data_IF_796297809609
#
_entry.id   IF_796297809609
#
_cell.length_a   1.000
_cell.length_b   1.000
_cell.length_c   1.000
_cell.angle_alpha   90.00
_cell.angle_beta   90.00
_cell.angle_gamma   90.00
#
_symmetry.space_group_name_H-M   'P 1'
#
loop_
_entity.id
_entity.type
_entity.pdbx_description
1 polymer ?
#
# COMPACT_ATOMS: atom_id res chain seq x y z
N UNK A 1 28.56 -9.59 -22.97
CA UNK A 1 28.78 -8.62 -24.07
C UNK A 1 27.92 -7.11 -23.85
N UNK A 2 29.09 -6.19 -24.82
CA UNK A 2 29.24 -5.08 -24.67
C UNK A 2 28.01 -4.00 -25.31
N UNK A 3 27.12 -3.02 -24.16
CA UNK A 3 26.61 -2.14 -24.86
C UNK A 3 26.86 -0.72 -23.98
N UNK A 4 28.10 -0.20 -23.68
CA UNK A 4 28.16 1.03 -24.90
C UNK A 4 27.67 1.93 -24.14
N UNK A 5 28.45 3.44 -23.26
CA UNK A 5 28.17 4.31 -22.28
C UNK A 5 27.66 5.05 -23.87
N UNK A 6 26.25 6.46 -23.54
CA UNK A 6 25.99 7.27 -24.17
C UNK A 6 26.29 8.70 -23.21
N UNK A 7 27.11 9.26 -23.27
CA UNK A 7 27.49 10.37 -22.76
C UNK A 7 27.02 11.75 -23.43
N UNK A 8 25.81 12.13 -22.32
CA UNK A 8 25.14 13.64 -23.47
C UNK A 8 25.72 14.64 -21.97
N UNK A 9 26.66 15.43 -22.20
CA UNK A 9 27.10 16.18 -21.70
C UNK A 9 25.87 17.40 -22.03
N UNK A 10 25.25 18.01 -21.20
CA UNK A 10 24.22 19.43 -20.71
C UNK A 10 25.47 20.19 -20.27
N UNK A 11 26.19 21.16 -21.08
CA UNK A 11 26.25 22.54 -20.12
C UNK A 11 25.55 23.55 -20.96
N UNK A 12 24.65 23.74 -20.11
CA UNK A 12 23.70 25.26 -20.07
C UNK A 12 23.55 26.06 -19.09
N UNK A 13 24.40 27.01 -18.22
CA UNK A 13 23.68 28.46 -18.06
C UNK A 13 23.04 28.21 -16.95
N UNK A 14 23.78 28.39 -15.63
CA UNK A 14 23.34 29.02 -14.24
C UNK A 14 23.20 30.41 -14.59
N UNK A 15 21.30 30.43 -14.18
CA UNK A 15 20.62 31.78 -14.29
C UNK A 15 20.58 31.88 -12.90
N UNK A 16 20.33 33.24 -12.52
CA UNK A 16 20.00 33.75 -10.93
C UNK A 16 19.16 33.98 -10.69
N UNK A 17 18.51 33.40 -9.89
CA UNK A 17 16.86 33.46 -8.58
C UNK A 17 16.38 34.84 -9.28
N UNK A 18 14.64 33.86 -9.20
CA UNK A 18 13.85 34.19 -9.03
C UNK A 18 12.31 33.70 -8.28
N UNK A 19 11.84 34.53 -7.60
CA UNK A 19 10.88 33.76 -6.49
C UNK A 19 9.89 32.47 -6.19
N UNK A 20 10.14 31.90 -5.37
CA UNK A 20 8.60 31.33 -5.04
C UNK A 20 7.69 30.50 -6.05
N UNK A 21 7.64 29.41 -5.88
CA UNK A 21 6.72 28.64 -6.47
C UNK A 21 6.48 26.98 -5.87
N UNK A 22 6.03 27.14 -5.39
CA UNK A 22 6.10 25.85 -4.32
C UNK A 22 6.01 24.52 -5.20
N UNK A 23 6.72 23.48 -4.53
CA UNK A 23 7.13 21.86 -4.92
C UNK A 23 5.87 21.68 -4.89
N UNK A 24 4.27 21.68 -5.10
CA UNK A 24 3.26 21.07 -4.88
C UNK A 24 3.22 19.74 -5.69
N UNK A 25 4.24 18.60 -5.09
CA UNK A 25 4.50 17.60 -5.20
C UNK A 25 2.55 16.77 -5.23
N UNK A 26 2.50 16.95 -6.45
CA UNK A 26 0.79 16.20 -7.06
C UNK A 26 1.91 14.80 -7.38
N UNK A 27 1.39 13.96 -5.96
CA UNK A 27 1.73 12.53 -6.18
C UNK A 27 0.50 12.25 -7.51
N UNK A 28 0.82 12.33 -8.74
CA UNK A 28 -0.43 11.39 -9.44
C UNK A 28 -0.94 10.29 -9.11
N UNK A 29 -2.52 10.53 -8.37
CA UNK A 29 -3.20 9.45 -7.74
C UNK A 29 -2.84 8.31 -9.14
N UNK A 30 -2.84 7.07 -8.74
CA UNK A 30 -2.79 6.07 -9.73
C UNK A 30 -3.97 5.81 -9.87
N UNK A 31 -4.37 5.78 -11.56
CA UNK A 31 -5.47 5.51 -12.07
C UNK A 31 -6.16 4.32 -11.41
N UNK A 32 -7.97 4.19 -11.62
CA UNK A 32 -8.72 3.60 -10.69
C UNK A 32 -8.62 2.31 -10.81
N UNK A 33 -8.32 1.97 -12.23
CA UNK A 33 -7.95 0.31 -12.90
C UNK A 33 -6.78 0.07 -12.22
N UNK A 34 -5.08 0.97 -11.74
CA UNK A 34 -4.38 0.69 -11.14
C UNK A 34 -4.63 0.35 -9.74
N UNK A 35 -5.59 1.17 -9.16
CA UNK A 35 -6.02 1.21 -7.64
C UNK A 35 -6.84 -0.19 -7.45
N UNK A 36 -7.38 -1.02 -7.86
CA UNK A 36 -8.24 -1.79 -8.29
C UNK A 36 -7.58 -2.93 -8.29
N UNK A 37 -6.91 -2.92 -9.10
CA UNK A 37 -5.42 -4.31 -9.12
C UNK A 37 -4.70 -4.35 -7.86
N UNK A 38 -4.30 -3.35 -7.11
CA UNK A 38 -3.22 -3.07 -5.72
C UNK A 38 -4.48 -3.53 -4.68
N UNK A 39 -5.54 -3.29 -4.61
CA UNK A 39 -6.71 -3.78 -3.49
C UNK A 39 -6.61 -5.64 -4.05
N UNK A 40 -6.87 -5.91 -5.05
CA UNK A 40 -6.50 -7.58 -5.14
C UNK A 40 -5.01 -8.22 -4.57
N UNK A 41 -4.08 -7.27 -5.10
CA UNK A 41 -2.18 -7.45 -4.66
C UNK A 41 -2.38 -7.73 -2.95
N UNK A 42 -3.16 -6.55 -2.01
CA UNK A 42 -3.21 -6.34 -0.86
C UNK A 42 -3.84 -7.27 -0.19
N UNK A 43 -5.01 -7.96 -1.26
CA UNK A 43 -6.05 -8.84 -0.36
C UNK A 43 -5.22 -10.44 -0.63
N UNK A 44 -4.32 -10.67 -1.75
CA UNK A 44 -3.42 -11.68 -1.83
C UNK A 44 -2.43 -11.81 -0.86
N UNK A 45 -1.83 -10.52 -0.95
CA UNK A 45 -0.63 -10.40 0.12
C UNK A 45 -1.09 -10.31 1.99
N UNK A 46 -2.30 -10.15 2.36
CA UNK A 46 -2.79 -10.50 3.44
C UNK A 46 -2.88 -11.68 3.93
N UNK A 47 -3.79 -12.63 2.92
CA UNK A 47 -3.52 -14.14 3.01
C UNK A 47 -2.77 -14.90 3.27
N UNK A 48 -1.50 -14.67 2.31
CA UNK A 48 0.09 -15.17 2.45
C UNK A 48 0.30 -14.72 3.84
N UNK A 49 0.05 -14.13 4.27
CA UNK A 49 0.88 -13.12 5.66
C UNK A 49 0.22 -14.09 6.79
N UNK A 50 -1.39 -14.39 6.65
CA UNK A 50 -2.07 -15.17 7.11
C UNK A 50 -1.59 -16.70 7.39
N UNK A 51 -1.22 -17.11 6.14
CA UNK A 51 -0.77 -18.88 6.12
C UNK A 51 0.55 -18.69 7.23
N UNK A 52 1.52 -17.37 6.80
CA UNK A 52 2.77 -17.35 7.61
C UNK A 52 2.69 -17.59 9.10
N UNK A 53 1.73 -16.79 9.27
CA UNK A 53 0.91 -16.91 11.13
C UNK A 53 0.66 -18.03 11.55
N UNK A 54 -0.21 -18.86 10.72
CA UNK A 54 -0.59 -19.85 10.95
C UNK A 54 0.47 -21.19 10.60
N UNK A 55 1.38 -20.77 10.23
CA UNK A 55 2.71 -21.66 10.54
C UNK A 55 3.60 -21.48 11.54
N UNK A 56 3.51 -20.57 12.34
CA UNK A 56 4.12 -19.85 13.63
C UNK A 56 5.45 -18.71 13.59
N UNK A 57 5.52 -18.48 12.29
CA UNK A 57 6.12 -17.29 12.04
C UNK A 57 5.35 -15.86 12.12
N UNK A 58 5.02 -15.44 13.52
CA UNK A 58 4.68 -14.61 13.95
C UNK A 58 5.46 -12.79 13.17
N UNK A 59 6.56 -12.88 13.38
CA UNK A 59 8.26 -11.88 12.41
C UNK A 59 7.40 -11.85 11.38
N UNK A 60 7.76 -12.42 10.54
CA UNK A 60 7.69 -12.85 9.17
C UNK A 60 6.48 -12.24 8.50
N UNK A 61 4.99 -12.71 8.96
CA UNK A 61 3.52 -12.41 9.17
C UNK A 61 3.53 -11.12 9.17
N UNK A 62 4.00 -10.29 10.29
CA UNK A 62 3.78 -8.97 10.56
C UNK A 62 4.93 -7.91 9.72
N UNK A 63 5.93 -8.88 8.76
CA UNK A 63 6.94 -7.91 7.79
C UNK A 63 6.13 -7.79 6.80
N UNK A 64 5.46 -9.31 6.02
CA UNK A 64 4.59 -9.55 5.17
C UNK A 64 3.42 -8.47 5.14
N UNK A 65 2.53 -8.19 6.01
CA UNK A 65 1.52 -6.95 6.07
C UNK A 65 1.95 -5.81 6.36
N UNK A 66 3.15 -5.16 6.73
CA UNK A 66 3.88 -4.05 6.39
C UNK A 66 3.80 -4.09 5.07
N UNK A 67 4.41 -4.89 4.18
CA UNK A 67 5.11 -4.65 2.49
C UNK A 67 3.48 -4.46 1.85
N UNK A 68 2.77 -5.45 2.51
CA UNK A 68 1.54 -5.21 1.55
C UNK A 68 1.02 -3.80 1.79
N UNK A 69 1.06 -3.21 2.56
CA UNK A 69 -0.04 -1.61 3.05
C UNK A 69 1.30 -1.01 2.29
N UNK A 70 2.59 -1.34 1.86
CA UNK A 70 3.54 0.42 1.20
C UNK A 70 3.07 -0.51 -0.17
N UNK A 71 3.51 -1.74 -0.78
CA UNK A 71 3.87 -2.04 -1.99
C UNK A 71 2.21 -2.08 -3.00
N UNK A 72 1.70 -2.00 -2.06
CA UNK A 72 0.00 -2.24 -2.99
C UNK A 72 -1.07 -1.36 -2.30
N UNK A 73 -0.96 -1.09 -0.87
CA UNK A 73 -2.77 -0.22 -0.02
C UNK A 73 -2.41 1.46 -0.19
N UNK A 74 -0.91 1.53 -0.62
CA UNK A 74 -0.83 2.87 -0.54
C UNK A 74 -1.00 3.50 -2.15
N UNK A 75 -1.08 2.74 -3.21
CA UNK A 75 -0.90 3.15 -4.14
C UNK A 75 -2.91 3.03 -4.53
N UNK A 76 -3.62 2.84 -3.42
CA UNK A 76 -5.26 2.62 -3.01
C UNK A 76 -5.43 3.83 -2.86
N UNK A 77 -4.91 4.25 -1.85
CA UNK A 77 -5.32 5.42 -0.39
C UNK A 77 -5.63 6.58 -1.55
N UNK A 78 -5.12 7.56 -2.00
CA UNK A 78 -5.56 8.68 -3.19
C UNK A 78 -6.71 8.53 -4.13
N UNK A 79 -6.97 7.30 -4.73
CA UNK A 79 -7.78 7.44 -5.45
C UNK A 79 -9.22 6.58 -5.05
N UNK A 80 -9.06 5.79 -3.73
CA UNK A 80 -10.27 5.31 -2.81
C UNK A 80 -10.74 7.08 -1.95
N UNK A 81 -9.75 7.74 -1.61
CA UNK A 81 -9.93 8.97 -0.62
C UNK A 81 -10.98 9.92 -1.38
N UNK A 82 -11.18 10.07 -2.39
CA UNK A 82 -12.17 10.72 -3.48
C UNK A 82 -13.06 9.70 -3.56
N UNK A 83 -13.58 8.79 -3.10
CA UNK A 83 -14.39 8.16 -3.39
C UNK A 83 -15.36 7.66 -2.07
N UNK A 84 -14.21 7.54 -1.13
CA UNK A 84 -14.93 6.71 0.27
C UNK A 84 -13.72 6.74 1.43
N UNK A 85 -13.47 7.96 1.48
CA UNK A 85 -12.38 8.54 2.63
C UNK A 85 -12.41 7.75 4.27
N UNK A 86 -13.93 7.51 4.59
CA UNK A 86 -13.79 6.45 5.92
C UNK A 86 -13.46 5.21 5.80
N UNK A 87 -14.36 4.53 4.55
CA UNK A 87 -13.74 3.32 3.78
C UNK A 87 -12.02 2.89 4.07
N UNK A 88 -11.42 4.37 3.14
CA UNK A 88 -9.63 4.38 3.42
C UNK A 88 -9.20 4.11 4.87
N UNK A 89 -9.64 5.50 5.63
CA UNK A 89 -8.95 5.13 6.65
C UNK A 89 -9.30 4.14 7.63
N UNK A 90 -10.33 3.62 7.43
CA UNK A 90 -10.49 2.02 8.39
C UNK A 90 -9.60 1.41 7.94
N UNK A 91 -9.35 1.14 6.49
CA UNK A 91 -8.63 -0.11 5.79
C UNK A 91 -7.29 0.68 6.75
N UNK A 92 -6.94 1.29 6.20
CA UNK A 92 -5.54 1.88 6.65
C UNK A 92 -5.08 1.76 8.19
N UNK A 93 -6.01 1.76 9.11
CA UNK A 93 -6.00 1.43 10.33
C UNK A 93 -6.00 0.40 10.56
N UNK A 94 -6.19 -0.50 10.05
CA UNK A 94 -6.76 -1.92 10.18
C UNK A 94 -5.48 -2.51 9.73
N UNK A 95 -4.88 -2.23 8.84
CA UNK A 95 -3.81 -3.34 8.19
C UNK A 95 -2.31 -2.48 8.66
N UNK A 96 -2.31 -1.39 8.54
CA UNK A 96 -0.89 -1.15 9.11
C UNK A 96 -0.56 -0.61 10.60
N UNK A 97 -1.69 -0.88 11.51
CA UNK A 97 -1.68 -0.85 12.74
C UNK A 97 -2.74 -1.81 13.68
N UNK A 98 -3.72 -2.17 13.41
CA UNK A 98 -4.13 -3.25 14.15
C UNK A 98 -4.39 -4.84 13.74
N UNK A 99 -3.75 -5.04 12.62
CA UNK A 99 -3.40 -6.44 12.66
C UNK A 99 -2.16 -6.59 13.10
N UNK A 100 -1.37 -5.55 12.48
CA UNK A 100 0.42 -5.95 13.05
C UNK A 100 0.51 -5.63 14.44
N UNK A 101 -0.07 -5.12 15.35
CA UNK A 101 -0.37 -4.63 16.73
C UNK A 101 -0.54 -6.13 17.64
N UNK A 102 -1.98 -6.59 16.80
CA UNK A 102 -2.73 -8.65 17.23
C UNK A 102 -1.33 -9.48 16.81
N UNK A 103 -0.60 -9.30 15.56
CA UNK A 103 0.29 -10.32 15.38
C UNK A 103 1.32 -10.34 16.57
N UNK A 104 1.95 -8.77 17.02
CA UNK A 104 2.79 -8.74 17.51
C UNK A 104 2.58 -9.17 18.54
N UNK A 105 1.54 -9.13 19.10
CA UNK A 105 0.94 -9.36 20.50
C UNK A 105 0.45 -10.96 20.75
N UNK A 106 0.79 -11.75 19.78
CA UNK A 106 0.47 -13.28 19.48
C UNK A 106 -0.83 -13.64 19.69
N UNK A 107 -1.72 -12.98 19.40
CA UNK A 107 -3.46 -13.11 19.61
C UNK A 107 -3.43 -14.62 18.62
N UNK A 108 -4.50 -15.40 18.93
CA UNK A 108 -4.91 -16.94 18.53
C UNK A 108 -5.06 -16.92 17.53
N UNK A 109 -4.38 -17.88 16.69
CA UNK A 109 -4.66 -17.55 14.52
C UNK A 109 -6.19 -17.23 14.31
N UNK A 110 -6.96 -17.95 15.07
CA UNK A 110 -8.60 -17.99 14.56
C UNK A 110 -8.79 -16.12 14.85
N UNK A 111 -8.09 -15.67 15.44
CA UNK A 111 -8.44 -14.11 15.60
C UNK A 111 -7.71 -13.09 14.25
N UNK A 112 -6.43 -13.33 14.46
CA UNK A 112 -5.84 -13.07 13.37
C UNK A 112 -6.65 -13.52 12.15
N UNK A 113 -7.25 -14.42 11.90
CA UNK A 113 -7.81 -14.80 10.38
C UNK A 113 -9.17 -14.37 10.83
N UNK A 114 -9.66 -14.22 11.77
CA UNK A 114 -11.36 -13.17 11.80
C UNK A 114 -10.89 -11.58 11.27
N UNK A 115 -9.57 -10.41 11.65
CA UNK A 115 -9.15 -9.95 11.52
C UNK A 115 -8.84 -9.52 9.93
N UNK A 116 -8.26 -10.49 9.32
CA UNK A 116 -7.93 -10.48 7.44
C UNK A 116 -9.04 -10.63 7.35
N UNK A 117 -9.87 -11.45 7.55
CA UNK A 117 -11.64 -12.21 6.91
C UNK A 117 -12.45 -10.47 6.68
N UNK A 118 -11.83 -9.60 8.06
CA UNK A 118 -12.90 -8.05 7.70
C UNK A 118 -12.19 -7.34 6.79
N UNK A 119 -11.46 -7.39 6.99
CA UNK A 119 -9.87 -6.22 5.98
C UNK A 119 -10.33 -6.68 4.65
N UNK A 120 -9.91 -8.02 4.20
CA UNK A 120 -10.91 -8.22 2.98
C UNK A 120 -12.03 -8.09 2.40
N UNK A 121 -13.13 -8.11 3.54
CA UNK A 121 -14.28 -8.17 3.34
C UNK A 121 -14.56 -6.30 3.00
N UNK A 122 -13.62 -5.65 3.54
CA UNK A 122 -13.34 -4.06 3.43
C UNK A 122 -12.87 -3.65 2.02
N UNK A 123 -11.72 -4.50 2.07
CA UNK A 123 -11.29 -4.60 0.75
C UNK A 123 -12.05 -4.60 -0.99
N UNK A 124 -12.55 -5.69 -0.57
CA UNK A 124 -13.91 -5.94 -1.88
C UNK A 124 -15.28 -4.52 -1.90
N UNK A 125 -15.19 -4.02 -0.94
CA UNK A 125 -15.92 -2.64 -0.98
C UNK A 125 -14.94 -1.34 -1.54
N UNK A 126 -13.98 -1.39 -0.95
CA UNK A 126 -12.87 -0.64 -2.28
C UNK A 126 -12.66 -0.91 -3.58
N UNK A 127 -12.59 -2.23 -3.75
CA UNK A 127 -12.58 -2.66 -5.17
C UNK A 127 -13.87 -2.14 -5.85
N UNK A 128 -15.08 -2.34 -5.39
CA UNK A 128 -16.02 -1.86 -6.22
C UNK A 128 -16.78 -0.01 -5.79
N UNK A 129 -16.01 0.12 -4.95
CA UNK A 129 -16.20 1.94 -4.95
C UNK A 129 -15.29 2.47 -6.07
N UNK A 130 -14.00 1.14 -6.70
CA UNK A 130 -13.65 2.11 -7.65
C UNK A 130 -13.66 1.76 -9.37
N UNK A 131 -14.68 1.04 -9.19
CA UNK A 131 -15.33 0.94 -10.57
C UNK A 131 -15.25 1.91 -11.34
#
# INVERSE_FOLDING_TARGET
MRRILFLALFSSSLALAACGGSDDSEHENASPAVARKEVAETRDALNAALATYKQGDKAGAREQVAEAYVSHFEEVEGPLEGKDDELKESLEHAISDNLRSSMKAGKPARAIEAQVKAIVADLDKAEAALQ
#
